data_IF_516945800740
#
_entry.id   IF_516945800740
#
_cell.length_a   1.000
_cell.length_b   1.000
_cell.length_c   1.000
_cell.angle_alpha   90.00
_cell.angle_beta   90.00
_cell.angle_gamma   90.00
#
_symmetry.space_group_name_H-M   'P 1'
#
loop_
_entity.id
_entity.type
_entity.pdbx_description
1 polymer ?
#
# COMPACT_ATOMS: atom_id res chain seq x y z
N UNK A 1 -35.31 -47.81 18.71
CA UNK A 1 -36.18 -46.48 19.38
C UNK A 1 -35.34 -45.42 20.32
N UNK A 2 -36.05 -44.50 20.30
CA UNK A 2 -35.45 -43.49 21.19
C UNK A 2 -33.92 -43.50 21.40
N UNK A 3 -33.16 -42.20 21.31
CA UNK A 3 -33.41 -40.77 21.83
C UNK A 3 -32.43 -40.66 23.27
N UNK A 4 -31.46 -39.75 22.47
CA UNK A 4 -30.92 -38.88 24.27
C UNK A 4 -30.17 -37.45 23.11
N UNK A 5 -30.63 -36.71 23.30
CA UNK A 5 -29.44 -35.26 22.81
C UNK A 5 -28.78 -35.22 23.98
N UNK A 6 -27.66 -34.64 23.60
CA UNK A 6 -26.48 -34.04 24.52
C UNK A 6 -25.92 -32.85 23.89
N UNK A 7 -26.42 -31.45 24.35
CA UNK A 7 -26.05 -30.39 24.18
C UNK A 7 -24.26 -30.72 24.95
N UNK A 8 -23.54 -30.20 24.16
CA UNK A 8 -22.20 -29.57 24.01
C UNK A 8 -21.89 -28.33 23.57
N UNK A 9 -21.95 -26.86 24.67
CA UNK A 9 -21.22 -25.61 24.34
C UNK A 9 -19.44 -26.18 24.47
N UNK A 10 -18.72 -25.66 22.97
CA UNK A 10 -17.54 -25.92 22.72
C UNK A 10 -17.11 -24.78 22.66
N UNK A 11 -16.36 -24.25 24.28
CA UNK A 11 -15.72 -23.12 24.23
C UNK A 11 -14.38 -23.63 23.55
N UNK A 12 -13.87 -23.16 22.17
CA UNK A 12 -12.25 -23.35 22.11
C UNK A 12 -11.88 -21.55 22.35
N UNK A 13 -11.36 -21.30 23.82
CA UNK A 13 -10.42 -20.08 23.66
C UNK A 13 -9.07 -20.43 23.27
N UNK A 14 -8.74 -19.66 21.60
CA UNK A 14 -7.49 -19.58 21.45
C UNK A 14 -7.49 -17.75 21.41
N UNK A 15 -7.33 -17.11 22.51
CA UNK A 15 -6.75 -16.00 22.49
C UNK A 15 -5.38 -15.87 21.77
N UNK A 16 -5.48 -15.12 20.44
CA UNK A 16 -3.68 -15.03 19.51
C UNK A 16 -3.09 -13.90 19.93
N UNK A 17 -2.22 -13.75 20.22
CA UNK A 17 -1.67 -12.72 20.78
C UNK A 17 -1.80 -11.39 20.58
N UNK A 18 -2.52 -10.53 20.59
CA UNK A 18 -2.22 -8.80 20.17
C UNK A 18 -0.80 -8.42 20.89
N UNK A 19 -0.56 -8.47 19.08
CA UNK A 19 0.89 -7.75 19.17
C UNK A 19 0.74 -6.12 19.16
N UNK A 20 0.97 -5.77 20.70
CA UNK A 20 0.92 -4.59 20.93
C UNK A 20 1.54 -3.82 20.37
N UNK A 21 1.45 -2.79 19.27
CA UNK A 21 1.52 -1.86 18.68
C UNK A 21 2.19 -1.23 19.71
N UNK A 22 3.55 -0.72 20.42
CA UNK A 22 3.45 0.26 21.11
C UNK A 22 2.53 1.77 20.57
N UNK A 23 1.54 2.31 20.88
CA UNK A 23 1.40 3.41 20.72
C UNK A 23 2.24 4.63 21.44
N UNK A 24 3.55 4.75 20.63
CA UNK A 24 3.88 5.80 20.58
C UNK A 24 3.16 7.20 20.97
N UNK A 25 3.32 7.28 21.94
CA UNK A 25 2.60 8.92 22.14
C UNK A 25 3.45 9.87 21.53
N UNK A 26 3.16 10.00 20.31
CA UNK A 26 3.15 11.25 18.95
C UNK A 26 3.17 12.62 19.32
N UNK A 27 4.67 12.69 19.82
CA UNK A 27 4.94 14.23 20.35
C UNK A 27 3.77 15.13 19.92
N UNK A 28 3.22 16.45 19.94
CA UNK A 28 2.79 17.43 19.66
C UNK A 28 3.30 17.90 18.62
N UNK A 29 4.86 17.48 18.62
CA UNK A 29 5.74 18.01 17.68
C UNK A 29 5.33 17.76 16.09
N UNK A 30 5.54 16.09 16.13
CA UNK A 30 5.49 15.17 15.65
C UNK A 30 3.70 15.32 14.65
N UNK A 31 3.20 15.71 15.01
CA UNK A 31 1.67 16.18 15.02
C UNK A 31 1.35 17.08 13.53
N UNK A 32 2.36 18.03 14.41
CA UNK A 32 2.25 19.10 13.69
C UNK A 32 2.85 18.76 12.30
N UNK A 33 4.38 18.80 12.22
CA UNK A 33 5.17 18.22 10.88
C UNK A 33 4.33 16.98 10.42
N UNK A 34 3.47 15.89 10.74
CA UNK A 34 2.57 15.39 9.74
C UNK A 34 1.70 16.08 9.15
N UNK A 35 1.11 17.32 9.96
CA UNK A 35 0.30 17.95 9.39
C UNK A 35 0.52 19.29 8.17
N UNK A 36 1.58 19.42 8.36
CA UNK A 36 2.42 20.51 7.85
C UNK A 36 3.15 19.63 5.98
N UNK A 37 3.33 18.58 6.57
CA UNK A 37 4.01 17.73 5.26
C UNK A 37 2.27 17.50 4.41
N UNK A 38 1.84 17.12 5.21
CA UNK A 38 0.60 16.11 4.37
C UNK A 38 -0.20 17.94 3.94
N UNK A 39 -0.03 19.12 4.38
CA UNK A 39 -0.86 19.92 3.74
C UNK A 39 -0.15 20.63 2.62
N UNK A 40 1.52 20.40 2.74
CA UNK A 40 2.18 20.84 0.90
C UNK A 40 1.73 20.02 0.30
N UNK A 41 1.48 18.72 0.57
CA UNK A 41 0.97 17.16 -0.25
C UNK A 41 0.01 17.94 -1.41
N UNK A 42 -0.64 18.76 -0.66
CA UNK A 42 -2.58 18.61 -0.85
C UNK A 42 -2.70 20.10 -1.80
N UNK A 43 -1.83 20.92 -1.24
CA UNK A 43 -1.49 22.46 -1.51
C UNK A 43 -0.26 22.46 -3.10
N UNK A 44 0.24 21.48 -3.11
CA UNK A 44 1.33 21.77 -4.66
C UNK A 44 0.90 21.14 -5.67
N UNK A 45 1.02 21.83 -6.57
CA UNK A 45 0.80 21.44 -7.85
C UNK A 45 1.80 20.90 -9.07
N UNK A 46 2.61 21.01 -8.53
CA UNK A 46 4.60 20.63 -9.19
C UNK A 46 5.33 19.87 -8.46
N UNK A 47 6.03 19.22 -8.88
CA UNK A 47 7.64 18.22 -8.09
C UNK A 47 8.00 19.25 -7.54
N UNK A 48 8.60 20.55 -8.35
CA UNK A 48 9.70 21.58 -8.29
C UNK A 48 8.72 22.47 -6.58
N UNK A 49 7.77 22.67 -6.87
CA UNK A 49 7.17 23.95 -5.53
C UNK A 49 7.28 22.56 -4.61
N UNK A 50 6.90 21.34 -4.35
CA UNK A 50 6.89 20.61 -3.86
C UNK A 50 8.03 19.87 -3.29
N UNK A 51 9.12 20.23 -3.48
CA UNK A 51 10.54 20.15 -3.14
C UNK A 51 10.83 21.32 -2.45
N UNK A 52 10.76 21.82 -3.03
CA UNK A 52 11.12 24.04 -2.48
C UNK A 52 10.30 23.86 -1.39
N UNK A 53 9.28 23.56 -0.95
CA UNK A 53 8.05 23.86 -0.19
C UNK A 53 8.47 22.76 0.99
N UNK A 54 8.97 21.85 0.85
CA UNK A 54 9.29 20.70 1.56
C UNK A 54 10.98 21.06 2.58
N UNK A 55 12.01 21.68 1.54
CA UNK A 55 12.71 22.32 1.84
C UNK A 55 12.81 23.55 3.31
N UNK A 56 12.12 24.58 2.81
CA UNK A 56 11.74 25.44 3.79
C UNK A 56 10.96 25.53 4.43
N UNK A 57 10.51 24.11 4.97
CA UNK A 57 9.37 23.65 5.94
C UNK A 57 10.37 23.51 7.19
N UNK A 58 12.12 23.01 7.22
CA UNK A 58 12.80 22.99 8.20
C UNK A 58 12.47 21.21 8.74
N UNK A 59 11.53 20.48 8.34
CA UNK A 59 10.76 19.40 8.93
C UNK A 59 11.97 18.19 8.39
N UNK A 60 12.01 17.70 9.64
CA UNK A 60 13.22 16.23 9.71
C UNK A 60 11.95 14.84 9.02
N UNK A 61 12.65 14.89 7.93
CA UNK A 61 11.75 13.38 7.16
C UNK A 61 12.50 12.39 7.59
N UNK A 62 12.16 11.92 8.60
CA UNK A 62 12.53 10.53 9.25
C UNK A 62 11.21 9.26 8.43
N UNK A 63 11.87 7.91 8.40
CA UNK A 63 11.01 6.76 8.08
C UNK A 63 9.80 7.21 8.88
N UNK A 64 9.67 6.95 10.42
CA UNK A 64 8.86 7.71 11.15
C UNK A 64 7.47 8.65 10.51
N UNK A 65 8.39 9.34 10.45
CA UNK A 65 7.26 10.77 9.94
C UNK A 65 7.04 10.82 8.82
N UNK A 66 7.64 9.81 7.73
CA UNK A 66 6.97 9.64 6.62
C UNK A 66 5.86 8.16 6.23
N UNK A 67 6.48 7.19 7.14
CA UNK A 67 5.16 6.23 7.49
C UNK A 67 4.02 7.06 7.96
N UNK A 68 3.82 7.89 8.80
CA UNK A 68 2.97 8.69 9.33
C UNK A 68 2.03 9.42 8.33
N UNK A 69 2.19 10.38 7.56
CA UNK A 69 2.22 11.56 6.65
C UNK A 69 1.49 9.96 5.22
N UNK A 70 1.96 8.79 5.06
CA UNK A 70 1.79 7.89 3.71
C UNK A 70 0.37 7.11 5.08
N UNK A 71 0.43 6.66 5.93
CA UNK A 71 -0.75 6.55 6.63
C UNK A 71 -1.93 7.35 6.73
N UNK A 72 -1.50 8.37 6.66
CA UNK A 72 -2.47 9.52 6.58
C UNK A 72 -3.21 9.70 5.16
N UNK A 73 -1.92 9.79 4.22
CA UNK A 73 -2.68 9.92 2.74
C UNK A 73 -3.61 8.59 2.69
N UNK A 74 -2.85 7.51 2.82
CA UNK A 74 -3.62 6.25 2.72
C UNK A 74 -5.54 6.65 3.33
N UNK A 75 -5.59 7.17 4.56
CA UNK A 75 -6.65 7.18 5.15
C UNK A 75 -7.33 8.50 4.79
N UNK A 76 -6.85 9.54 4.28
CA UNK A 76 -7.66 10.59 3.46
C UNK A 76 -7.89 11.03 1.68
N UNK A 77 -8.49 12.01 1.47
CA UNK A 77 -8.54 12.10 0.10
C UNK A 77 -7.13 13.15 -0.29
N UNK A 78 -6.22 12.29 -0.16
CA UNK A 78 -4.76 13.01 -0.41
C UNK A 78 -4.42 12.99 -1.77
N UNK A 79 -3.63 13.54 -2.69
CA UNK A 79 -3.12 13.26 -4.53
C UNK A 79 -2.41 12.58 -4.23
N UNK A 80 -3.00 11.23 -5.01
CA UNK A 80 -1.50 10.29 -5.28
C UNK A 80 -0.35 10.44 -5.81
N UNK A 81 -0.38 11.50 -7.31
CA UNK A 81 0.80 11.80 -7.94
C UNK A 81 1.79 12.58 -7.21
N UNK A 82 0.93 13.20 -6.19
CA UNK A 82 2.23 14.45 -5.75
C UNK A 82 3.07 13.63 -3.96
N UNK A 83 1.81 12.17 -3.47
CA UNK A 83 2.61 11.90 -2.70
C UNK A 83 3.51 10.62 -3.28
N UNK A 84 3.65 10.68 -4.30
CA UNK A 84 4.62 9.27 -5.34
C UNK A 84 5.58 10.67 -5.79
N UNK A 85 5.75 12.02 -5.58
CA UNK A 85 6.48 12.35 -5.59
C UNK A 85 7.78 13.06 -4.66
N UNK A 86 6.38 13.24 -3.46
CA UNK A 86 7.21 13.18 -1.90
C UNK A 86 7.83 11.90 -1.92
N UNK A 87 7.11 10.80 -1.71
CA UNK A 87 8.17 9.37 -1.67
C UNK A 87 9.42 9.11 -2.66
N UNK A 88 9.58 9.64 -3.78
CA UNK A 88 10.82 9.30 -4.62
C UNK A 88 11.93 10.72 -4.24
N UNK A 89 11.32 11.51 -3.85
CA UNK A 89 12.10 12.77 -3.42
C UNK A 89 12.74 12.32 -1.95
N UNK A 90 11.70 11.94 -0.65
CA UNK A 90 13.02 11.53 0.05
C UNK A 90 13.52 9.97 0.07
N UNK A 91 13.04 9.27 -0.87
CA UNK A 91 13.38 8.12 -1.53
C UNK A 91 14.98 8.36 -2.13
N UNK A 92 15.54 9.83 -2.82
CA UNK A 92 16.59 10.11 -3.13
C UNK A 92 17.90 9.70 -2.02
N UNK A 93 17.67 10.35 -0.93
CA UNK A 93 18.70 10.54 0.07
C UNK A 93 19.63 9.40 -0.07
N UNK A 94 21.17 9.48 -0.28
CA UNK A 94 21.71 8.55 -0.19
C UNK A 94 22.12 7.71 1.01
N UNK A 95 22.04 6.58 1.15
CA UNK A 95 21.88 5.39 1.87
C UNK A 95 20.44 5.47 2.70
N UNK A 96 19.33 6.37 2.27
CA UNK A 96 18.08 5.70 2.92
C UNK A 96 17.55 4.86 2.13
N UNK A 97 16.90 4.28 2.83
CA UNK A 97 15.93 3.31 2.76
C UNK A 97 14.23 3.49 2.97
N UNK A 98 13.43 3.22 2.04
CA UNK A 98 11.58 3.27 2.57
C UNK A 98 11.87 2.05 3.65
N UNK A 99 10.61 2.26 4.49
CA UNK A 99 10.16 0.68 5.32
C UNK A 99 9.15 0.23 4.29
N UNK A 100 9.10 -0.89 4.50
CA UNK A 100 7.82 -1.79 4.56
C UNK A 100 6.58 -1.03 4.09
N UNK A 101 6.56 -0.97 5.31
CA UNK A 101 5.46 -0.03 5.70
C UNK A 101 5.26 1.23 4.69
N UNK A 102 6.19 2.00 4.54
CA UNK A 102 5.53 2.90 3.35
C UNK A 102 5.69 2.69 2.20
N UNK A 103 6.49 1.48 1.65
CA UNK A 103 6.45 0.90 0.48
C UNK A 103 4.80 0.63 -0.15
N UNK A 104 4.48 -0.13 1.05
CA UNK A 104 3.02 -0.94 0.95
C UNK A 104 1.87 0.05 0.68
N UNK A 105 2.08 1.22 1.69
CA UNK A 105 1.40 2.30 2.02
C UNK A 105 1.07 3.12 0.56
N UNK A 106 2.19 3.38 -0.31
CA UNK A 106 2.49 3.98 -1.49
C UNK A 106 1.88 3.17 -2.31
N UNK A 107 2.39 2.00 -2.55
CA UNK A 107 1.55 0.82 -3.71
C UNK A 107 0.01 0.73 -3.65
N UNK A 108 -0.69 0.74 -2.52
CA UNK A 108 -1.77 1.04 -2.22
C UNK A 108 -2.58 2.33 -2.48
N UNK A 109 -1.98 3.34 -2.02
CA UNK A 109 -2.88 4.64 -2.71
C UNK A 109 -2.67 4.49 -4.09
N UNK A 110 -1.77 4.23 -4.87
CA UNK A 110 -1.60 4.40 -6.33
C UNK A 110 -2.58 3.17 -6.74
N UNK A 111 -2.27 1.91 -6.15
CA UNK A 111 -3.53 1.36 -6.90
C UNK A 111 -4.72 1.71 -6.69
N UNK A 112 -5.46 2.29 -5.57
CA UNK A 112 -6.65 3.05 -5.52
C UNK A 112 -7.07 3.59 -6.12
N UNK A 113 -5.76 4.38 -6.31
CA UNK A 113 -6.42 5.84 -7.79
C UNK A 113 -6.01 5.54 -9.48
N UNK A 114 -6.03 3.56 -9.17
CA UNK A 114 -6.02 3.30 -10.46
C UNK A 114 -4.85 3.45 -11.81
N UNK A 115 -3.61 3.97 -10.85
CA UNK A 115 -2.22 4.65 -11.26
C UNK A 115 -1.42 3.50 -11.47
N UNK A 116 -1.98 2.42 -12.29
CA UNK A 116 -0.56 0.79 -12.34
C UNK A 116 0.29 0.87 -13.01
N UNK A 117 0.08 2.10 -14.09
CA UNK A 117 1.51 2.63 -14.75
C UNK A 117 2.73 2.99 -13.18
N UNK A 118 2.42 3.61 -12.71
CA UNK A 118 3.05 3.75 -12.04
C UNK A 118 3.39 3.20 -10.03
N UNK A 119 2.43 1.97 -10.42
CA UNK A 119 2.51 0.51 -9.58
C UNK A 119 3.79 0.52 -10.00
N UNK A 120 3.36 -0.21 -11.15
CA UNK A 120 4.68 -0.90 -12.41
C UNK A 120 6.50 -0.16 -12.45
N UNK A 121 5.95 0.53 -12.26
CA UNK A 121 7.42 1.73 -12.26
C UNK A 121 7.75 1.72 -10.89
N UNK A 122 6.69 2.13 -9.62
CA UNK A 122 7.42 1.85 -8.10
C UNK A 122 8.17 0.42 -7.76
N UNK A 123 7.63 -0.14 -8.12
CA UNK A 123 7.83 -1.65 -8.09
C UNK A 123 9.47 -2.14 -8.83
N UNK A 124 9.50 -1.84 -10.02
CA UNK A 124 10.69 -2.05 -10.62
C UNK A 124 11.94 -0.94 -10.00
N UNK A 125 11.70 -0.01 -9.64
CA UNK A 125 12.54 1.15 -8.83
C UNK A 125 12.90 0.76 -7.47
N UNK A 126 12.26 0.33 -6.93
CA UNK A 126 12.23 -0.83 -5.87
C UNK A 126 13.30 -1.92 -5.85
N UNK A 127 13.06 -2.52 -7.08
CA UNK A 127 13.92 -4.08 -7.16
C UNK A 127 15.64 -3.24 -7.56
N UNK A 128 15.64 -2.23 -8.26
CA UNK A 128 16.57 -1.89 -8.31
C UNK A 128 17.53 -1.38 -7.30
N UNK A 129 16.95 -0.72 -6.28
CA UNK A 129 17.09 -0.17 -5.08
C UNK A 129 17.94 -0.60 -4.33
N UNK A 130 17.18 -1.60 -4.08
CA UNK A 130 17.04 -3.08 -2.94
C UNK A 130 16.13 -3.94 -3.16
N UNK A 131 17.02 -5.25 -3.58
CA UNK A 131 16.31 -6.70 -4.11
C UNK A 131 15.88 -7.54 -3.09
N UNK A 132 15.89 -6.99 -1.91
CA UNK A 132 15.57 -7.82 -0.49
C UNK A 132 14.12 -7.09 0.42
N UNK A 133 14.23 -6.15 -0.70
CA UNK A 133 12.74 -5.10 0.47
C UNK A 133 11.54 -5.59 -0.66
N UNK A 134 11.67 -5.76 -1.56
CA UNK A 134 10.42 -6.19 -2.71
C UNK A 134 10.01 -8.02 -1.34
N UNK A 135 9.21 -8.12 -0.74
CA UNK A 135 8.68 -9.44 -0.69
C UNK A 135 7.73 -10.04 -1.94
N UNK A 136 7.28 -11.02 -2.07
CA UNK A 136 6.41 -11.51 -2.58
C UNK A 136 5.02 -10.85 -2.24
N UNK A 137 5.14 -10.68 -0.92
CA UNK A 137 3.65 -10.23 -0.47
C UNK A 137 3.14 -8.98 -0.26
N UNK A 138 4.04 -8.08 -0.56
CA UNK A 138 3.65 -6.12 -1.44
C UNK A 138 3.69 -6.45 -2.71
N UNK A 139 3.94 -7.38 -3.26
CA UNK A 139 2.92 -7.31 -4.91
C UNK A 139 1.76 -8.64 -4.47
N UNK A 140 1.22 -9.46 -3.48
CA UNK A 140 0.59 -10.03 -3.51
C UNK A 140 -0.73 -8.88 -2.78
N UNK A 141 -0.38 -8.36 -2.27
CA UNK A 141 -1.18 -7.08 -1.63
C UNK A 141 -1.84 -6.52 -2.25
N UNK A 142 -0.73 -5.92 -3.39
CA UNK A 142 -1.09 -4.92 -4.27
C UNK A 142 -2.04 -5.37 -5.67
N UNK A 143 -1.71 -6.89 -6.20
CA UNK A 143 -2.45 -7.47 -7.21
C UNK A 143 -3.71 -8.05 -6.48
N UNK A 144 -4.05 -8.29 -5.30
CA UNK A 144 -5.41 -8.64 -4.72
C UNK A 144 -5.98 -7.81 -4.72
N UNK A 145 -5.87 -6.66 -4.35
CA UNK A 145 -6.47 -5.04 -4.09
C UNK A 145 -6.71 -5.10 -5.47
N UNK A 146 -5.66 -4.85 -6.54
CA UNK A 146 -6.48 -4.25 -7.74
C UNK A 146 -7.28 -5.33 -8.34
N UNK A 147 -6.94 -6.66 -8.56
CA UNK A 147 -8.42 -6.99 -8.41
C UNK A 147 -9.83 -7.25 -8.22
N UNK A 148 -9.91 -6.53 -6.58
CA UNK A 148 -10.71 -6.53 -5.85
C UNK A 148 -11.88 -4.97 -6.25
N UNK A 149 -10.63 -3.66 -6.68
CA UNK A 149 -11.48 -2.99 -7.05
C UNK A 149 -11.80 -2.74 -8.25
N UNK A 150 -10.71 -3.71 -9.66
CA UNK A 150 -11.62 -3.87 -10.77
C UNK A 150 -12.67 -4.42 -10.95
N UNK A 151 -12.94 -5.26 -9.67
CA UNK A 151 -13.86 -5.84 -10.02
C UNK A 151 -15.43 -5.52 -9.69
N UNK A 152 -15.53 -4.20 -9.35
CA UNK A 152 -16.86 -3.91 -8.59
C UNK A 152 -17.07 -2.53 -9.94
N UNK A 153 -16.37 -2.09 -10.48
CA UNK A 153 -16.37 -0.96 -12.04
C UNK A 153 -15.56 -1.88 -12.99
N UNK A 154 -16.31 -2.83 -13.70
CA UNK A 154 -15.62 -3.64 -15.09
C UNK A 154 -15.38 -2.47 -15.92
N UNK A 155 -14.01 -2.17 -15.82
CA UNK A 155 -13.12 -0.97 -16.89
C UNK A 155 -12.29 -1.77 -17.41
N UNK A 156 -12.49 -2.51 -18.71
CA UNK A 156 -11.48 -3.19 -19.31
C UNK A 156 -10.22 -2.85 -19.49
N UNK A 157 -9.68 -1.49 -19.24
CA UNK A 157 -8.86 -0.97 -19.89
C UNK A 157 -7.83 -1.16 -18.46
N UNK A 158 -8.46 -1.37 -17.32
CA UNK A 158 -8.16 -1.32 -16.13
C UNK A 158 -7.27 -2.88 -15.97
N UNK A 159 -8.69 -3.56 -16.43
CA UNK A 159 -8.40 -5.31 -15.96
C UNK A 159 -7.44 -5.42 -16.97
N UNK A 160 -6.80 -4.90 -18.37
CA UNK A 160 -5.98 -5.01 -19.26
C UNK A 160 -4.90 -4.68 -18.48
N UNK A 161 -4.61 -3.44 -18.03
CA UNK A 161 -3.30 -2.94 -17.63
C UNK A 161 -3.01 -3.84 -16.38
N UNK A 162 -4.16 -4.23 -14.93
CA UNK A 162 -3.67 -5.14 -14.18
C UNK A 162 -3.42 -6.64 -14.62
N UNK A 163 -3.74 -7.14 -15.73
CA UNK A 163 -3.42 -8.11 -16.36
C UNK A 163 -1.90 -8.43 -17.06
N UNK A 164 -1.72 -7.21 -17.47
CA UNK A 164 -0.26 -6.47 -18.66
C UNK A 164 1.10 -6.65 -17.15
N UNK A 165 0.56 -6.36 -15.91
CA UNK A 165 1.33 -6.08 -14.81
C UNK A 165 1.40 -7.55 -14.06
N UNK A 166 0.40 -8.29 -14.25
CA UNK A 166 0.75 -9.68 -13.49
C UNK A 166 1.25 -10.61 -14.88
N UNK A 167 1.44 -10.70 -16.40
CA UNK A 167 2.42 -10.98 -16.84
C UNK A 167 3.59 -10.76 -16.85
N UNK A 168 3.62 -9.39 -16.92
CA UNK A 168 5.23 -9.05 -16.42
C UNK A 168 6.16 -9.68 -15.19
N UNK A 169 5.07 -10.17 -14.11
CA UNK A 169 5.79 -10.20 -12.87
C UNK A 169 5.82 -11.81 -12.63
N UNK A 170 4.80 -12.23 -13.26
CA UNK A 170 4.53 -14.42 -13.28
C UNK A 170 5.70 -14.79 -13.25
N UNK A 171 6.95 -14.62 -14.44
CA UNK A 171 7.80 -15.38 -14.54
C UNK A 171 9.31 -14.68 -13.76
N UNK A 172 9.27 -13.38 -12.89
CA UNK A 172 9.80 -12.83 -11.93
C UNK A 172 9.88 -12.71 -10.92
N UNK A 173 8.41 -13.26 -10.05
CA UNK A 173 7.82 -13.50 -8.85
C UNK A 173 7.28 -14.71 -9.40
N UNK A 174 7.53 -16.15 -8.11
CA UNK A 174 6.53 -17.09 -7.88
C UNK A 174 5.24 -16.90 -7.00
N UNK A 175 4.33 -16.49 -7.82
CA UNK A 175 3.25 -16.29 -7.18
C UNK A 175 2.72 -17.22 -6.23
N UNK A 176 2.33 -17.78 -4.93
CA UNK A 176 2.04 -18.65 -4.33
C UNK A 176 0.23 -18.73 -4.31
N UNK A 177 -0.11 -20.25 -4.10
CA UNK A 177 -1.47 -19.96 -4.56
C UNK A 177 -2.73 -19.25 -4.04
N UNK A 178 -2.27 -18.79 -2.54
CA UNK A 178 -3.25 -17.64 -2.01
C UNK A 178 -3.22 -16.27 -3.09
N UNK A 179 -1.89 -16.18 -3.95
CA UNK A 179 -1.74 -14.82 -4.52
C UNK A 179 -2.96 -15.20 -5.99
N UNK A 180 -2.98 -16.87 -6.50
CA UNK A 180 -3.97 -16.99 -7.47
C UNK A 180 -4.81 -17.21 -7.20
N UNK A 181 -5.50 -17.13 -5.64
CA UNK A 181 -6.62 -17.08 -5.56
C UNK A 181 -7.48 -15.71 -5.37
N UNK A 182 -6.74 -14.96 -4.93
CA UNK A 182 -7.36 -13.62 -4.21
C UNK A 182 -7.16 -13.03 -6.41
N UNK A 183 -6.24 -13.62 -6.72
CA UNK A 183 -6.37 -12.73 -8.49
C UNK A 183 -7.42 -13.44 -9.09
N UNK A 184 -8.18 -14.60 -8.71
CA UNK A 184 -9.15 -15.26 -9.36
C UNK A 184 -10.28 -15.01 -8.87
N UNK A 185 -10.16 -14.50 -7.28
CA UNK A 185 -11.52 -14.30 -6.93
C UNK A 185 -11.65 -12.77 -7.45
N UNK A 186 -11.12 -11.95 -7.93
CA UNK A 186 -11.48 -10.35 -8.50
C UNK A 186 -11.97 -10.21 -10.14
N UNK A 187 -10.91 -11.44 -10.73
CA UNK A 187 -11.33 -11.88 -12.24
C UNK A 187 -12.87 -12.48 -12.58
N UNK A 188 -13.62 -13.10 -11.70
CA UNK A 188 -14.60 -13.94 -11.61
C UNK A 188 -15.56 -12.66 -12.20
N UNK A 189 -15.82 -12.69 -13.31
CA UNK A 189 -17.13 -11.83 -14.30
C UNK A 189 -18.48 -12.05 -13.60
N UNK A 190 -19.48 -11.58 -13.19
CA UNK A 190 -20.64 -11.86 -13.06
C UNK A 190 -21.84 -13.12 -13.41
N UNK A 191 -20.92 -12.79 -14.57
CA UNK A 191 -21.55 -14.20 -15.54
C UNK A 191 -20.68 -15.92 -15.07
N UNK A 192 -19.82 -15.50 -14.40
CA UNK A 192 -19.18 -16.79 -13.77
C UNK A 192 -19.34 -17.04 -11.99
N UNK A 193 -20.85 -16.24 -11.21
CA UNK A 193 -21.12 -16.53 -10.26
C UNK A 193 -22.41 -17.25 -10.17
#
# INVERSE_FOLDING_TARGET
>A
MLVRRFSVKSQLNCALPSTLFPHYFSSSNENNDIQKVFGILNSTSTPEQLKQSLKSSSVFLSNELIDQVLKRVRFSHGIPSQTLEFFRYTGRRKGFYHTVFSLDAMLYILGRSHMFGHVWDLLIECRRKDQTTIMARTVMVVLGRIAKVCSVRQTEKSMTDARNVYHSLKHRYRPNLQTFNILLSGWKTPEDA
#
